data_IF_184070531744
#
_entry.id   IF_184070531744
#
_cell.length_a   1.000
_cell.length_b   1.000
_cell.length_c   1.000
_cell.angle_alpha   90.00
_cell.angle_beta   90.00
_cell.angle_gamma   90.00
#
_symmetry.space_group_name_H-M   'P 1'
#
loop_
_entity.id
_entity.type
_entity.pdbx_description
1 polymer ?
#
# COMPACT_ATOMS: atom_id res chain seq x y z
N UNK A 1 42.86 -65.20 -30.44
CA UNK A 1 41.59 -65.02 -30.17
C UNK A 1 41.21 -64.50 -28.69
N UNK A 2 40.67 -63.12 -29.49
CA UNK A 2 40.13 -62.39 -27.72
C UNK A 2 38.79 -62.23 -28.36
N UNK A 3 38.26 -62.15 -27.25
CA UNK A 3 36.73 -61.68 -27.52
C UNK A 3 36.49 -60.56 -26.67
N UNK A 4 36.62 -59.36 -27.40
CA UNK A 4 35.98 -58.32 -26.71
C UNK A 4 34.61 -58.42 -26.34
N UNK A 5 34.22 -58.06 -24.89
CA UNK A 5 32.83 -58.38 -24.95
C UNK A 5 31.88 -56.16 -24.43
N UNK A 6 31.84 -56.02 -25.54
CA UNK A 6 31.68 -54.28 -25.42
C UNK A 6 30.17 -54.18 -24.50
N UNK A 7 29.92 -53.38 -22.93
CA UNK A 7 29.07 -52.95 -22.25
C UNK A 7 27.95 -52.05 -23.06
N UNK A 8 27.08 -51.76 -23.32
CA UNK A 8 26.24 -51.01 -23.52
C UNK A 8 25.81 -50.16 -21.99
N UNK A 9 26.04 -49.28 -21.58
CA UNK A 9 25.82 -48.75 -20.40
C UNK A 9 24.30 -47.64 -21.09
N UNK A 10 23.14 -48.45 -20.71
CA UNK A 10 21.85 -47.69 -21.06
C UNK A 10 21.82 -46.30 -20.05
N UNK A 11 21.90 -45.11 -20.01
CA UNK A 11 21.70 -44.12 -19.77
C UNK A 11 20.24 -43.80 -19.69
N UNK A 12 19.84 -43.40 -18.71
CA UNK A 12 18.13 -43.71 -18.38
C UNK A 12 18.00 -41.62 -17.72
N UNK A 13 17.43 -41.01 -18.98
CA UNK A 13 17.41 -39.28 -18.30
C UNK A 13 15.92 -39.75 -17.85
N UNK A 14 16.36 -39.29 -16.43
CA UNK A 14 14.82 -38.98 -15.52
C UNK A 14 14.41 -37.30 -16.36
N UNK A 15 13.49 -37.48 -17.26
CA UNK A 15 12.24 -36.58 -17.01
C UNK A 15 12.11 -36.10 -15.96
N UNK A 16 12.51 -34.64 -15.38
CA UNK A 16 12.17 -34.08 -14.43
C UNK A 16 10.97 -33.08 -14.70
N UNK A 17 9.93 -33.83 -14.67
CA UNK A 17 8.58 -32.82 -14.61
C UNK A 17 8.32 -32.00 -14.06
N UNK A 18 8.30 -30.42 -14.21
CA UNK A 18 7.76 -29.60 -13.26
C UNK A 18 6.98 -29.91 -12.32
N UNK A 19 6.76 -30.03 -11.10
CA UNK A 19 5.87 -30.03 -10.15
C UNK A 19 4.89 -28.84 -10.61
N UNK A 20 3.66 -29.32 -11.05
CA UNK A 20 2.33 -27.62 -10.96
C UNK A 20 1.97 -27.74 -9.85
N UNK A 21 2.49 -26.34 -9.33
CA UNK A 21 1.80 -26.13 -7.81
C UNK A 21 0.33 -26.75 -8.09
N UNK A 22 0.00 -27.57 -7.31
CA UNK A 22 -1.61 -27.63 -7.05
C UNK A 22 -1.47 -26.84 -6.15
N UNK A 23 -3.14 -25.47 -7.07
CA UNK A 23 -3.67 -24.59 -6.57
C UNK A 23 -4.65 -25.09 -5.40
N UNK A 24 -3.87 -24.01 -4.15
CA UNK A 24 -4.46 -24.81 -3.12
C UNK A 24 -5.54 -24.23 -3.18
N UNK A 25 -7.08 -24.89 -2.66
CA UNK A 25 -8.41 -24.56 -2.98
C UNK A 25 -8.47 -23.88 -1.63
N UNK A 26 -9.00 -22.53 -2.36
CA UNK A 26 -9.44 -21.45 -1.04
C UNK A 26 -10.92 -21.70 -0.59
N UNK A 27 -11.27 -21.80 0.60
CA UNK A 27 -12.17 -21.75 1.25
C UNK A 27 -13.32 -21.15 0.04
N UNK A 28 -14.51 -21.41 0.15
CA UNK A 28 -16.04 -21.01 0.25
C UNK A 28 -16.55 -20.59 0.94
N UNK A 29 -16.42 -18.90 0.97
CA UNK A 29 -17.53 -18.30 1.92
C UNK A 29 -18.88 -18.02 1.57
N UNK A 30 -19.33 -19.04 0.41
CA UNK A 30 -21.06 -19.24 0.67
C UNK A 30 -21.31 -17.94 0.17
N UNK A 31 -21.56 -16.88 -0.76
CA UNK A 31 -21.70 -15.39 -0.42
C UNK A 31 -21.66 -14.39 0.70
N UNK A 32 -21.16 -15.29 1.71
CA UNK A 32 -20.72 -14.25 2.97
C UNK A 32 -21.08 -12.17 2.87
N UNK A 33 -21.48 -11.96 2.95
CA UNK A 33 -21.83 -10.19 2.71
C UNK A 33 -20.91 -9.97 3.83
N UNK A 34 -19.31 -8.71 3.15
CA UNK A 34 -18.20 -8.30 3.86
C UNK A 34 -18.19 -6.89 3.93
N UNK A 35 -18.30 -5.98 5.07
CA UNK A 35 -18.34 -4.73 4.63
C UNK A 35 -16.79 -3.76 4.90
N UNK A 36 -16.37 -3.25 4.25
CA UNK A 36 -14.87 -2.89 3.59
C UNK A 36 -14.67 -1.24 3.73
N UNK A 37 -14.02 -0.70 4.79
CA UNK A 37 -13.72 0.48 4.72
C UNK A 37 -12.80 1.08 4.32
N UNK A 38 -12.35 1.98 3.22
CA UNK A 38 -11.28 2.99 3.39
C UNK A 38 -11.67 4.74 3.15
N UNK A 39 -10.84 4.92 2.99
CA UNK A 39 -10.08 6.94 3.15
C UNK A 39 -10.66 7.34 1.48
N UNK A 40 -10.25 6.32 1.02
CA UNK A 40 -10.42 6.60 -1.19
C UNK A 40 -9.75 8.29 -1.07
N UNK A 41 -8.40 8.85 -0.57
CA UNK A 41 -7.29 9.39 -0.89
C UNK A 41 -6.07 9.42 -0.91
N UNK A 42 -5.62 8.16 -1.48
CA UNK A 42 -4.22 7.33 -1.67
C UNK A 42 -3.95 7.36 -3.25
N UNK A 43 -3.90 8.24 -4.31
CA UNK A 43 -4.10 7.19 -5.19
C UNK A 43 -2.16 6.71 -5.50
N UNK A 44 -1.98 5.51 -6.46
CA UNK A 44 -3.54 5.09 -6.87
C UNK A 44 -3.42 3.87 -6.10
N UNK A 45 -4.01 3.76 -5.41
CA UNK A 45 -4.27 2.31 -4.73
C UNK A 45 -5.58 2.21 -3.82
N UNK A 46 -6.33 3.73 -3.92
CA UNK A 46 -7.55 3.48 -3.63
C UNK A 46 -7.78 5.67 -3.82
N UNK A 47 -8.62 5.67 -4.28
CA UNK A 47 -9.25 7.22 -4.51
C UNK A 47 -10.33 7.32 -5.27
N UNK A 48 -10.97 8.23 -5.45
CA UNK A 48 -12.36 8.44 -6.37
C UNK A 48 -11.27 9.21 -7.73
N UNK A 49 -11.71 8.72 -9.07
CA UNK A 49 -11.54 9.24 -10.30
C UNK A 49 -12.47 10.70 -10.57
N UNK A 50 -11.62 11.44 -10.78
CA UNK A 50 -11.85 12.55 -10.59
C UNK A 50 -13.13 12.65 -12.24
N UNK A 51 -13.02 11.99 -13.29
CA UNK A 51 -13.66 11.51 -14.68
C UNK A 51 -14.53 11.37 -14.71
N UNK A 52 -14.81 9.93 -13.46
CA UNK A 52 -15.85 8.70 -13.89
C UNK A 52 -17.10 9.31 -12.59
N UNK A 53 -15.94 10.19 -11.27
CA UNK A 53 -16.27 9.67 -9.62
C UNK A 53 -17.00 8.52 -9.62
N UNK A 54 -15.84 7.76 -9.87
CA UNK A 54 -16.19 6.02 -9.14
C UNK A 54 -14.78 5.92 -8.23
N UNK A 55 -14.82 5.18 -6.89
CA UNK A 55 -13.79 4.95 -6.51
C UNK A 55 -13.56 3.42 -6.92
N UNK A 56 -11.94 3.96 -7.23
CA UNK A 56 -11.05 3.28 -8.05
C UNK A 56 -9.95 2.72 -7.56
N UNK A 57 -9.17 1.46 -7.64
CA UNK A 57 -7.40 1.55 -8.22
C UNK A 57 -7.10 0.50 -7.42
N UNK A 58 -5.71 0.31 -6.84
CA UNK A 58 -4.85 -1.02 -6.68
C UNK A 58 -5.95 -2.21 -5.64
N UNK A 59 -6.00 -1.36 -4.83
CA UNK A 59 -6.92 -2.35 -3.51
C UNK A 59 -8.01 -2.73 -3.92
N UNK A 60 -8.86 -1.69 -4.60
CA UNK A 60 -10.50 -2.20 -4.95
C UNK A 60 -10.05 -3.26 -6.48
N UNK A 61 -9.15 -3.46 -6.97
CA UNK A 61 -8.98 -4.73 -7.81
C UNK A 61 -8.45 -5.80 -7.07
N UNK A 62 -7.71 -5.43 -5.99
CA UNK A 62 -6.94 -6.82 -5.75
C UNK A 62 -8.10 -7.07 -4.47
N UNK A 63 -9.13 -6.69 -3.85
CA UNK A 63 -10.07 -6.86 -3.46
C UNK A 63 -11.20 -7.44 -4.04
N UNK A 64 -11.35 -7.12 -5.17
CA UNK A 64 -12.34 -7.90 -6.46
C UNK A 64 -11.72 -9.19 -6.30
N UNK A 65 -10.39 -9.30 -6.71
CA UNK A 65 -10.38 -10.49 -6.88
C UNK A 65 -10.30 -11.70 -5.80
N UNK A 66 -9.60 -11.41 -4.87
CA UNK A 66 -9.87 -11.58 -3.30
C UNK A 66 -11.59 -12.54 -3.43
N UNK A 67 -12.23 -11.49 -3.57
CA UNK A 67 -13.83 -11.88 -3.04
C UNK A 67 -14.62 -12.96 -4.39
N UNK A 68 -13.98 -12.62 -5.64
CA UNK A 68 -14.49 -13.58 -6.67
C UNK A 68 -13.50 -15.18 -5.87
N UNK A 69 -12.46 -15.05 -5.57
CA UNK A 69 -11.74 -16.47 -5.10
C UNK A 69 -12.49 -16.99 -3.87
N UNK A 70 -12.97 -16.31 -3.45
CA UNK A 70 -13.34 -16.57 -1.60
C UNK A 70 -15.00 -16.80 -1.83
N UNK A 71 -15.37 -16.26 -2.84
CA UNK A 71 -17.04 -15.85 -2.33
C UNK A 71 -17.46 -15.60 -1.80
N UNK A 72 -17.49 -14.24 -1.82
CA UNK A 72 -17.91 -12.89 -0.94
C UNK A 72 -18.20 -12.11 -1.70
N UNK A 73 -19.36 -11.16 -0.65
CA UNK A 73 -20.20 -10.15 -1.16
C UNK A 73 -19.44 -9.08 -0.76
N UNK A 74 -19.05 -7.67 -1.60
CA UNK A 74 -18.46 -6.81 -0.54
C UNK A 74 -18.75 -5.69 -0.96
N UNK A 75 -19.01 -5.02 0.19
CA UNK A 75 -19.77 -3.69 0.62
C UNK A 75 -18.71 -2.52 0.81
N UNK A 76 -18.80 -1.52 0.04
CA UNK A 76 -17.48 -0.31 0.60
C UNK A 76 -18.06 1.26 1.27
N UNK A 77 -17.99 1.29 2.53
CA UNK A 77 -17.82 2.29 3.18
C UNK A 77 -16.50 3.73 3.12
N UNK A 78 -17.01 4.48 3.18
CA UNK A 78 -16.17 5.55 3.40
C UNK A 78 -15.81 5.92 4.24
N UNK A 79 -14.42 5.60 5.46
CA UNK A 79 -14.37 6.68 6.59
C UNK A 79 -12.98 7.18 6.70
N UNK A 80 -12.99 8.04 7.76
CA UNK A 80 -11.77 8.92 7.81
C UNK A 80 -10.56 8.37 8.75
N UNK A 81 -9.23 8.65 8.50
CA UNK A 81 -8.38 7.81 8.66
C UNK A 81 -8.66 7.82 10.35
N UNK A 82 -8.42 8.84 10.40
CA UNK A 82 -8.82 8.47 12.06
C UNK A 82 -9.64 7.88 12.78
N UNK A 83 -10.61 7.65 12.33
CA UNK A 83 -11.80 7.12 13.02
C UNK A 83 -11.72 5.13 12.48
N UNK A 84 -10.62 4.98 11.87
CA UNK A 84 -10.46 3.60 11.02
C UNK A 84 -10.35 2.59 11.74
N UNK A 85 -8.86 3.08 12.21
CA UNK A 85 -8.60 1.66 13.31
C UNK A 85 -9.42 1.54 13.84
N UNK A 86 -10.06 2.38 14.83
CA UNK A 86 -10.71 2.04 16.27
C UNK A 86 -12.29 1.47 15.44
N UNK A 87 -13.13 2.24 14.79
CA UNK A 87 -14.38 1.44 14.15
C UNK A 87 -13.91 0.22 13.47
N UNK A 88 -12.98 -0.68 12.70
CA UNK A 88 -12.44 -1.74 12.47
C UNK A 88 -12.71 -2.96 13.70
N UNK A 89 -11.56 -2.19 15.10
CA UNK A 89 -11.00 -2.65 16.30
C UNK A 89 -12.78 -3.04 17.27
N UNK A 90 -13.77 -2.18 16.79
CA UNK A 90 -14.37 -2.37 17.66
C UNK A 90 -15.59 -3.02 16.63
N UNK A 91 -15.27 -4.07 15.48
CA UNK A 91 -16.07 -4.54 14.75
C UNK A 91 -16.87 -4.29 14.17
N UNK A 92 -16.93 -2.58 14.11
CA UNK A 92 -18.10 -2.50 13.28
C UNK A 92 -18.15 -2.54 11.62
N UNK A 93 -16.77 -2.68 11.17
CA UNK A 93 -16.68 -3.08 9.79
C UNK A 93 -15.91 -4.24 9.92
N UNK A 94 -15.35 -5.05 8.67
CA UNK A 94 -14.74 -6.30 8.55
C UNK A 94 -13.54 -6.39 7.94
N UNK A 95 -13.20 -5.23 7.36
CA UNK A 95 -12.05 -5.25 6.95
C UNK A 95 -11.86 -3.66 6.88
N UNK A 96 -10.20 -3.31 6.91
CA UNK A 96 -10.20 -1.49 6.73
C UNK A 96 -8.71 -1.95 5.59
N UNK A 97 -8.50 -1.13 4.33
CA UNK A 97 -8.12 -0.92 3.26
C UNK A 97 -7.70 0.45 2.76
N UNK A 98 -6.56 1.35 2.79
CA UNK A 98 -6.12 2.83 2.49
C UNK A 98 -4.34 2.44 2.80
N UNK A 99 -3.80 1.40 2.06
CA UNK A 99 -2.51 1.43 2.16
C UNK A 99 -1.92 1.45 3.43
N UNK A 100 -2.41 0.49 4.59
CA UNK A 100 -2.08 0.86 6.42
C UNK A 100 -0.65 -0.09 6.25
N UNK A 101 0.06 0.36 6.59
CA UNK A 101 1.19 0.14 7.47
C UNK A 101 1.34 -0.45 8.40
N UNK A 102 2.01 -2.36 8.44
CA UNK A 102 1.79 -3.30 9.52
C UNK A 102 2.96 -2.26 10.67
N UNK A 103 2.15 -1.94 11.44
CA UNK A 103 3.20 -1.77 12.60
C UNK A 103 2.63 -2.40 13.73
N UNK A 104 3.27 -2.19 15.33
CA UNK A 104 3.28 -3.60 16.24
C UNK A 104 2.39 -2.62 17.05
N UNK A 105 2.09 -0.83 17.47
CA UNK A 105 0.95 -0.32 17.89
C UNK A 105 -0.08 -0.52 17.43
N UNK A 106 -0.11 -0.82 16.26
CA UNK A 106 -1.48 -1.19 15.58
C UNK A 106 -1.84 -2.66 16.03
N UNK A 107 -1.02 -3.71 15.43
CA UNK A 107 -1.55 -4.97 16.25
C UNK A 107 -1.90 -5.22 17.39
N UNK A 108 -1.70 -4.67 18.11
CA UNK A 108 -2.11 -4.19 19.63
C UNK A 108 -4.06 -3.96 19.21
N UNK A 109 -4.40 -3.26 18.58
CA UNK A 109 -5.78 -3.29 18.13
C UNK A 109 -6.39 -3.76 17.42
N UNK A 110 -5.84 -3.78 16.21
CA UNK A 110 -6.55 -4.69 14.99
C UNK A 110 -5.35 -6.20 14.69
N UNK A 111 -6.12 -7.07 14.00
CA UNK A 111 -5.37 -7.90 13.38
C UNK A 111 -5.00 -7.70 11.64
N UNK A 112 -3.91 -8.16 11.21
CA UNK A 112 -3.61 -7.54 10.11
C UNK A 112 -3.68 -8.55 8.58
N UNK A 113 -3.71 -8.56 8.17
CA UNK A 113 -3.58 -9.81 6.97
C UNK A 113 -1.88 -9.75 6.61
N UNK A 114 -0.96 -10.99 5.92
CA UNK A 114 -0.08 -10.65 5.18
C UNK A 114 0.33 -9.18 4.64
N UNK A 115 1.27 -9.27 4.30
CA UNK A 115 1.68 -8.05 3.39
C UNK A 115 1.49 -8.25 2.15
N UNK A 116 0.57 -7.06 1.60
CA UNK A 116 -0.09 -7.37 -0.05
C UNK A 116 0.68 -6.27 -0.76
N UNK A 117 1.74 -5.41 -0.03
CA UNK A 117 2.66 -4.75 -1.46
C UNK A 117 3.93 -3.88 0.07
N UNK A 118 4.96 -3.93 -0.71
CA UNK A 118 5.93 -3.47 0.26
C UNK A 118 6.13 -1.69 -0.47
N UNK A 119 6.79 -1.38 -0.09
CA UNK A 119 6.67 0.24 -0.28
C UNK A 119 8.11 0.91 0.77
N UNK A 120 8.43 2.49 0.42
CA UNK A 120 9.43 2.61 1.05
C UNK A 120 9.03 4.01 1.29
N UNK A 121 8.89 5.30 2.61
CA UNK A 121 8.90 6.55 2.46
C UNK A 121 9.52 7.12 1.78
N UNK A 122 9.20 8.33 0.77
CA UNK A 122 9.44 9.32 -0.03
C UNK A 122 9.07 10.85 0.73
N UNK A 123 10.22 11.46 0.32
CA UNK A 123 10.03 12.79 0.23
C UNK A 123 9.18 13.92 -0.76
N UNK A 124 7.65 14.21 -0.78
CA UNK A 124 7.01 14.63 -1.98
C UNK A 124 7.20 16.34 -2.14
N UNK A 125 7.67 16.82 -2.94
CA UNK A 125 8.05 18.36 -2.89
C UNK A 125 7.56 19.27 -4.02
N UNK A 126 7.54 20.69 -4.08
CA UNK A 126 7.11 21.37 -5.38
C UNK A 126 8.17 20.82 -6.46
N UNK A 127 8.23 21.04 -7.57
CA UNK A 127 9.10 20.76 -8.92
C UNK A 127 10.45 21.62 -8.70
N UNK A 128 10.33 23.05 -8.05
CA UNK A 128 11.10 24.03 -8.47
C UNK A 128 11.63 24.51 -6.97
N UNK A 129 11.55 23.37 -5.69
CA UNK A 129 11.84 23.57 -4.61
C UNK A 129 13.34 23.03 -5.33
N UNK A 130 14.55 23.92 -4.28
CA UNK A 130 15.70 24.02 -4.65
C UNK A 130 16.61 24.32 -2.84
N UNK A 131 15.63 24.41 -1.80
CA UNK A 131 16.46 25.03 -0.76
C UNK A 131 17.48 23.62 0.17
N UNK A 132 16.53 22.27 -0.05
CA UNK A 132 16.81 21.15 0.42
C UNK A 132 16.77 19.98 -0.65
N UNK A 133 17.36 19.49 -0.46
CA UNK A 133 17.59 18.03 -1.46
C UNK A 133 17.53 16.64 -0.33
N UNK A 134 17.57 16.81 0.82
CA UNK A 134 17.20 15.59 1.65
C UNK A 134 16.62 16.12 3.25
N UNK A 135 16.34 14.86 4.44
CA UNK A 135 15.54 15.34 4.83
C UNK A 135 16.37 15.85 6.22
N UNK A 136 17.89 15.52 5.71
CA UNK A 136 18.62 16.84 7.33
C UNK A 136 18.93 18.26 6.64
N UNK A 137 18.71 18.33 5.29
CA UNK A 137 18.84 19.62 4.77
C UNK A 137 17.57 20.52 5.17
N UNK A 138 16.72 19.70 5.14
CA UNK A 138 14.90 20.20 5.49
C UNK A 138 15.02 20.40 7.23
N UNK A 139 15.48 19.36 7.88
CA UNK A 139 15.33 20.11 9.15
C UNK A 139 16.26 21.12 9.93
N UNK A 140 17.77 21.34 9.03
CA UNK A 140 18.35 22.18 9.60
C UNK A 140 17.61 23.41 9.16
N UNK A 141 16.74 23.80 8.17
CA UNK A 141 16.16 25.25 8.05
C UNK A 141 14.59 25.32 8.84
N UNK A 142 14.98 26.01 9.72
CA UNK A 142 13.72 26.32 10.46
C UNK A 142 12.44 26.47 10.30
N UNK A 143 12.53 27.62 9.31
CA UNK A 143 11.47 28.13 8.55
C UNK A 143 10.74 27.44 7.62
N UNK A 144 10.75 25.62 7.10
CA UNK A 144 10.23 25.14 6.40
C UNK A 144 9.21 24.35 6.76
N UNK A 145 7.90 23.92 6.84
CA UNK A 145 7.02 23.35 6.85
C UNK A 145 6.57 22.09 6.34
N UNK A 146 6.30 20.78 6.99
CA UNK A 146 6.01 19.85 6.90
C UNK A 146 4.51 19.42 7.10
N UNK A 147 3.72 19.27 5.85
CA UNK A 147 2.16 18.74 6.08
C UNK A 147 2.29 17.29 6.54
N UNK A 148 1.08 16.89 7.74
CA UNK A 148 1.00 15.52 7.86
C UNK A 148 -0.60 15.10 8.32
N UNK A 149 -0.89 13.94 8.08
CA UNK A 149 -2.08 13.72 8.70
C UNK A 149 -2.02 12.83 10.22
N UNK A 150 -2.38 13.38 10.84
CA UNK A 150 -2.28 12.66 12.39
C UNK A 150 -2.08 11.56 12.47
N UNK A 151 -1.45 10.34 13.18
CA UNK A 151 -1.62 9.04 13.12
C UNK A 151 -1.28 8.45 12.07
N UNK A 152 -0.79 8.61 10.38
CA UNK A 152 -0.34 8.13 10.02
C UNK A 152 1.04 7.72 10.05
N UNK A 153 1.81 6.86 9.41
CA UNK A 153 3.11 6.40 9.27
C UNK A 153 4.30 7.46 9.00
N UNK A 154 3.82 8.52 7.72
CA UNK A 154 4.30 9.66 7.77
C UNK A 154 4.41 11.04 8.73
N UNK A 155 3.20 10.84 9.33
CA UNK A 155 2.93 11.99 10.68
C UNK A 155 4.22 11.55 11.64
N UNK A 156 4.28 10.33 12.12
CA UNK A 156 5.58 9.69 13.27
C UNK A 156 7.06 9.86 12.65
N UNK A 157 7.16 9.75 11.13
CA UNK A 157 8.15 10.09 10.42
C UNK A 157 9.24 10.90 10.21
N UNK A 158 7.54 12.23 10.31
CA UNK A 158 7.83 13.96 10.32
C UNK A 158 8.75 13.89 11.85
N UNK A 159 7.72 13.67 12.56
CA UNK A 159 8.03 13.94 14.08
C UNK A 159 9.35 13.43 14.75
N UNK A 160 9.86 12.25 14.62
CA UNK A 160 10.89 11.73 15.36
C UNK A 160 12.20 10.92 14.30
N UNK A 161 11.81 11.18 13.14
CA UNK A 161 13.30 10.98 11.94
C UNK A 161 13.60 12.55 11.66
N UNK A 162 12.58 13.34 11.60
CA UNK A 162 12.99 14.46 10.84
C UNK A 162 12.96 15.63 11.56
N UNK A 163 12.12 15.65 12.99
CA UNK A 163 11.79 17.22 13.92
C UNK A 163 12.42 16.54 15.27
N UNK A 164 12.90 15.82 15.73
CA UNK A 164 13.53 15.69 17.07
C UNK A 164 12.57 15.29 18.01
N UNK A 165 11.28 14.70 17.86
CA UNK A 165 10.58 14.23 18.41
C UNK A 165 9.22 14.62 19.23
N UNK A 166 9.15 16.12 18.84
CA UNK A 166 8.02 16.51 19.32
C UNK A 166 6.91 16.59 18.24
N UNK A 167 5.76 16.13 18.97
CA UNK A 167 4.35 16.06 17.77
C UNK A 167 3.97 17.56 18.06
N UNK A 168 4.18 17.89 18.95
CA UNK A 168 3.31 19.51 18.78
C UNK A 168 4.23 20.41 17.96
N UNK A 169 5.31 19.58 17.58
CA UNK A 169 6.40 20.95 16.56
C UNK A 169 5.39 21.88 16.11
N UNK A 170 5.75 23.01 15.83
CA UNK A 170 5.00 23.61 14.97
C UNK A 170 4.79 23.97 13.58
N UNK A 171 6.09 23.65 13.05
CA UNK A 171 6.58 22.91 11.94
C UNK A 171 5.38 22.23 11.45
N UNK A 172 5.46 21.09 11.66
CA UNK A 172 4.12 20.44 11.39
C UNK A 172 2.85 20.65 11.18
N UNK A 173 2.26 20.83 10.02
CA UNK A 173 0.84 21.26 10.13
C UNK A 173 -0.19 20.02 9.33
N UNK A 174 -0.97 19.95 10.10
CA UNK A 174 -2.08 19.07 10.74
C UNK A 174 -3.18 19.17 9.28
N UNK A 175 -3.78 18.03 8.77
CA UNK A 175 -4.38 18.26 8.06
C UNK A 175 -5.89 16.85 8.15
N UNK A 176 -7.02 17.32 7.95
CA UNK A 176 -7.87 15.82 8.25
C UNK A 176 -7.60 14.51 6.88
N UNK A 177 -7.30 15.13 6.02
CA UNK A 177 -6.92 13.61 4.88
C UNK A 177 -5.77 13.65 3.99
N UNK A 178 -5.10 12.75 3.72
CA UNK A 178 -4.25 12.74 2.95
C UNK A 178 -4.18 13.66 1.93
N UNK A 179 -5.34 13.71 0.83
CA UNK A 179 -5.31 14.69 -0.32
C UNK A 179 -5.05 15.68 -0.09
N UNK A 180 -5.72 16.50 1.38
CA UNK A 180 -5.21 17.62 2.01
C UNK A 180 -3.84 18.38 1.89
N UNK A 181 -3.31 17.48 2.27
CA UNK A 181 -1.82 17.58 2.39
C UNK A 181 -1.21 17.99 1.24
N UNK A 182 -1.41 17.22 0.25
CA UNK A 182 -0.86 17.09 -1.23
C UNK A 182 -1.07 18.76 -1.80
N UNK A 183 -2.48 19.21 -1.40
CA UNK A 183 -2.97 20.43 -1.71
C UNK A 183 -2.75 21.52 -1.22
N UNK A 184 -2.17 21.62 -0.11
CA UNK A 184 -1.32 22.69 0.75
C UNK A 184 0.10 22.34 -0.23
N UNK A 185 0.40 21.73 -0.16
CA UNK A 185 2.10 21.11 -0.57
C UNK A 185 2.07 21.94 -2.27
N UNK A 186 0.98 21.98 -2.98
CA UNK A 186 0.69 22.63 -4.29
C UNK A 186 0.46 23.83 -4.25
N UNK A 187 0.01 24.48 -3.40
CA UNK A 187 -0.46 25.83 -2.89
C UNK A 187 0.38 26.78 -2.22
N UNK A 188 2.02 26.27 -1.68
CA UNK A 188 2.77 26.84 -0.99
C UNK A 188 2.64 26.84 0.09
N UNK A 189 1.49 26.16 0.94
CA UNK A 189 1.19 26.56 2.61
C UNK A 189 2.20 25.47 3.27
N UNK A 190 3.18 25.06 2.98
CA UNK A 190 4.14 23.60 3.39
C UNK A 190 4.71 23.91 2.24
N UNK A 191 6.03 22.54 2.58
CA UNK A 191 7.08 22.53 1.81
C UNK A 191 7.36 21.44 1.13
N UNK A 192 7.05 20.60 2.16
CA UNK A 192 7.61 19.08 2.11
C UNK A 192 6.10 18.43 2.95
N UNK A 193 6.09 17.15 1.97
CA UNK A 193 5.10 16.10 2.74
C UNK A 193 5.41 14.50 2.34
N UNK A 194 5.65 13.69 3.24
CA UNK A 194 6.12 12.46 3.42
C UNK A 194 4.99 11.66 3.10
N UNK A 195 5.63 10.31 1.74
CA UNK A 195 4.69 9.51 1.47
C UNK A 195 5.35 8.33 1.30
N UNK A 196 4.62 7.31 0.64
CA UNK A 196 4.83 6.29 0.43
C UNK A 196 5.54 6.44 -0.91
N UNK A 197 6.65 5.57 -1.63
CA UNK A 197 6.47 5.71 -2.92
C UNK A 197 6.06 5.61 -4.16
N UNK A 198 4.51 4.67 -4.03
CA UNK A 198 3.53 4.53 -4.79
C UNK A 198 2.79 5.28 -5.08
N UNK A 199 2.52 6.38 -3.91
CA UNK A 199 1.25 7.22 -3.67
C UNK A 199 1.92 8.58 -4.51
N UNK A 200 3.49 8.55 -3.59
CA UNK A 200 4.52 9.79 -4.36
C UNK A 200 4.63 9.99 -6.10
N UNK A 201 4.62 8.24 -6.47
CA UNK A 201 4.76 8.27 -7.87
C UNK A 201 3.53 9.12 -8.65
N UNK A 202 1.80 8.11 -7.53
CA UNK A 202 0.87 8.60 -8.60
C UNK A 202 1.07 10.30 -8.50
N UNK A 203 1.29 10.85 -7.62
CA UNK A 203 0.73 12.40 -6.84
C UNK A 203 1.75 13.06 -8.17
N UNK A 204 3.07 12.89 -8.32
CA UNK A 204 4.03 13.40 -9.27
C UNK A 204 3.16 13.46 -10.26
N UNK A 205 2.65 12.09 -10.76
CA UNK A 205 2.26 12.12 -12.34
C UNK A 205 0.61 12.87 -12.61
N UNK A 206 0.06 12.71 -11.64
CA UNK A 206 -1.55 13.46 -11.98
C UNK A 206 -0.63 14.99 -11.66
N UNK A 207 0.13 15.67 -10.93
CA UNK A 207 0.58 16.89 -11.17
C UNK A 207 1.03 17.53 -12.40
N UNK A 208 1.13 17.12 -13.59
CA UNK A 208 1.43 17.34 -14.67
C UNK A 208 2.82 18.54 -14.24
N UNK A 209 3.92 17.70 -13.76
CA UNK A 209 4.99 18.25 -13.35
C UNK A 209 4.95 19.27 -12.05
N UNK A 210 4.23 19.59 -12.04
CA UNK A 210 4.29 20.57 -10.31
C UNK A 210 4.75 20.30 -9.33
N UNK A 211 4.99 18.49 -9.08
CA UNK A 211 5.51 17.79 -7.98
C UNK A 211 6.71 16.87 -8.46
N UNK A 212 7.64 16.59 -7.20
CA UNK A 212 8.75 15.94 -7.96
C UNK A 212 9.17 14.95 -6.26
N UNK A 213 9.84 13.48 -6.24
CA UNK A 213 10.54 13.26 -5.47
C UNK A 213 11.75 13.81 -5.47
N UNK A 214 12.50 13.82 -4.07
CA UNK A 214 13.56 14.26 -3.67
C UNK A 214 14.43 13.00 -2.80
N UNK A 215 15.73 12.75 -2.45
CA UNK A 215 16.22 12.04 -1.45
C UNK A 215 16.17 10.69 -1.57
N UNK A 216 16.97 10.04 -0.80
CA UNK A 216 16.48 8.47 -0.58
C UNK A 216 15.44 8.12 -0.07
N UNK A 217 15.27 6.88 0.19
CA UNK A 217 14.11 6.49 0.94
C UNK A 217 14.46 6.33 2.21
N UNK A 218 13.27 6.59 3.43
CA UNK A 218 13.11 7.20 4.55
C UNK A 218 12.98 6.18 5.65
N UNK A 219 12.92 4.57 5.17
CA UNK A 219 12.63 3.60 5.72
C UNK A 219 11.69 2.89 4.46
N UNK A 220 11.39 1.61 4.93
CA UNK A 220 10.51 0.74 4.09
C UNK A 220 9.65 0.22 5.02
N UNK A 221 8.00 -0.02 4.37
CA UNK A 221 6.83 -0.33 5.30
C UNK A 221 6.15 -1.26 4.25
N UNK A 222 5.36 -2.36 5.13
CA UNK A 222 4.54 -3.29 4.09
C UNK A 222 3.14 -2.90 4.89
N UNK A 223 2.43 -2.95 3.64
CA UNK A 223 0.83 -2.73 4.05
C UNK A 223 0.25 -3.45 3.89
N UNK A 224 -0.91 -4.12 4.62
CA UNK A 224 -1.76 -5.00 5.23
C UNK A 224 -3.01 -4.58 5.39
N UNK A 225 -4.31 -5.62 5.21
CA UNK A 225 -5.46 -4.79 5.21
C UNK A 225 -5.73 -5.42 6.77
N UNK A 226 -6.29 -4.55 7.42
CA UNK A 226 -6.83 -4.70 8.92
C UNK A 226 -8.25 -4.99 9.12
N UNK A 227 -8.46 -5.75 10.04
CA UNK A 227 -9.23 -7.17 10.84
C UNK A 227 -9.40 -6.52 12.15
N UNK A 228 -11.16 -7.12 12.78
CA UNK A 228 -10.89 -7.00 13.76
C UNK A 228 -10.45 -8.35 14.85
N UNK A 229 -10.22 -8.03 15.99
CA UNK A 229 -9.03 -9.04 16.62
C UNK A 229 -9.90 -10.43 16.93
N UNK A 230 -9.18 -11.69 16.24
CA UNK A 230 -9.70 -13.10 16.38
C UNK A 230 -10.80 -12.96 15.29
N UNK A 231 -10.86 -12.59 13.84
CA UNK A 231 -11.50 -12.25 13.07
C UNK A 231 -11.10 -13.51 11.76
N UNK A 232 -12.35 -14.28 11.49
CA UNK A 232 -12.04 -15.55 10.71
C UNK A 232 -11.81 -15.44 9.21
N UNK A 233 -11.65 -14.23 8.98
CA UNK A 233 -11.16 -13.64 7.98
C UNK A 233 -9.56 -13.96 7.20
N UNK A 234 -8.88 -13.60 8.29
CA UNK A 234 -7.64 -13.22 8.27
C UNK A 234 -6.69 -14.71 7.45
N UNK A 235 -7.28 -15.73 7.73
CA UNK A 235 -7.13 -16.65 7.20
C UNK A 235 -7.25 -16.92 5.44
N UNK A 236 -8.50 -17.22 5.28
CA UNK A 236 -8.69 -16.73 3.96
C UNK A 236 -8.50 -15.63 3.17
N UNK A 237 -8.12 -14.75 3.54
CA UNK A 237 -7.57 -13.38 2.94
C UNK A 237 -6.37 -13.76 2.74
N UNK A 238 -5.34 -13.99 3.85
CA UNK A 238 -4.27 -14.45 3.23
C UNK A 238 -4.00 -15.56 2.32
N UNK A 239 -4.52 -16.47 2.34
CA UNK A 239 -4.98 -17.70 1.53
C UNK A 239 -5.11 -16.84 -0.39
N UNK A 240 -6.27 -16.00 0.03
CA UNK A 240 -5.92 -15.35 -1.61
C UNK A 240 -5.06 -14.38 -1.73
N UNK A 241 -4.29 -13.98 -0.84
CA UNK A 241 -3.11 -12.94 -1.34
C UNK A 241 -1.82 -13.65 -1.91
N UNK A 242 -2.00 -15.15 -1.24
CA UNK A 242 -0.57 -15.66 -1.34
C UNK A 242 -0.87 -16.38 -2.82
N UNK A 243 -2.62 -16.30 -3.29
CA UNK A 243 -2.89 -17.24 -4.53
C UNK A 243 -2.35 -16.50 -5.38
N UNK A 244 -3.07 -14.99 -5.22
CA UNK A 244 -3.19 -13.89 -6.33
C UNK A 244 -1.33 -13.73 -6.05
N UNK A 245 -0.53 -13.40 -5.34
CA UNK A 245 1.06 -13.40 -5.55
C UNK A 245 1.52 -14.32 -6.48
N UNK A 246 1.12 -15.71 -6.37
CA UNK A 246 1.61 -17.17 -7.19
C UNK A 246 1.45 -17.20 -8.42
N UNK A 247 0.04 -16.71 -8.98
CA UNK A 247 -0.45 -17.42 -10.30
C UNK A 247 -0.22 -15.58 -11.03
N UNK A 248 0.46 -14.56 -10.57
CA UNK A 248 0.57 -13.50 -11.22
C UNK A 248 -0.39 -12.52 -11.60
N UNK A 249 -1.46 -12.51 -10.64
CA UNK A 249 -2.48 -11.50 -10.43
C UNK A 249 -1.79 -10.28 -9.85
N UNK A 250 -1.05 -10.45 -9.25
CA UNK A 250 -0.32 -9.10 -8.19
C UNK A 250 0.66 -8.68 -9.60
N UNK A 251 1.40 -9.24 -10.01
CA UNK A 251 2.47 -8.24 -11.16
C UNK A 251 1.06 -7.72 -11.91
N UNK A 252 0.05 -8.18 -12.54
CA UNK A 252 -0.96 -7.30 -13.44
C UNK A 252 -1.52 -6.47 -12.80
N UNK A 253 -1.74 -6.58 -11.31
CA UNK A 253 -2.42 -5.43 -10.86
C UNK A 253 -1.80 -4.42 -10.77
N UNK A 254 -0.11 -4.57 -10.62
CA UNK A 254 1.35 -3.62 -10.08
C UNK A 254 1.41 -2.89 -11.98
N UNK A 255 0.58 -3.48 -12.84
CA UNK A 255 1.54 -3.26 -14.52
C UNK A 255 0.19 -2.23 -14.41
N UNK A 256 -0.76 -2.69 -14.14
CA UNK A 256 -2.15 -1.91 -14.53
C UNK A 256 -1.92 -0.60 -14.50
N UNK A 257 -2.02 -0.46 -12.27
CA UNK A 257 -2.10 0.87 -11.75
C UNK A 257 -0.50 1.63 -11.45
N UNK A 258 0.76 0.87 -11.51
CA UNK A 258 1.42 1.81 -11.42
C UNK A 258 2.67 2.15 -12.63
N UNK A 259 2.15 1.53 -14.02
CA UNK A 259 2.59 1.62 -15.68
C UNK A 259 2.08 2.00 -16.30
N UNK A 260 0.57 1.66 -16.22
CA UNK A 260 -0.35 2.14 -17.70
C UNK A 260 -1.68 3.12 -17.37
N UNK A 261 -2.23 2.93 -16.01
CA UNK A 261 -2.72 3.77 -15.50
C UNK A 261 -2.54 5.16 -15.21
N UNK A 262 -3.50 6.07 -16.27
CA UNK A 262 -2.65 7.68 -15.90
C UNK A 262 -3.73 8.39 -15.21
N UNK A 263 -3.52 9.18 -14.20
CA UNK A 263 -4.48 9.43 -13.03
C UNK A 263 -4.90 10.92 -13.79
N UNK A 264 -6.06 11.03 -14.06
CA UNK A 264 -6.60 12.71 -14.43
C UNK A 264 -6.72 12.73 -15.98
N UNK A 265 -6.16 11.43 -16.84
CA UNK A 265 -6.68 11.52 -18.81
C UNK A 265 -7.64 10.66 -19.06
#
# INVERSE_FOLDING_TARGET
>A
MIRILSSLAAMAAALALPAVASAQDLPDLGGRAVVIVTENAYPPLQFVDPATGEAIGWEYDAVAEIAKRLNIAVEYRNVSWDAMIQAVSDGQYDIGMTGITIRDDRKEKVDFSDPYMHSEMRMLVRADETRFSDEKEFAAQEGLLIAAQPGTTPFYVSVYDILDGDEANPRIKLFETFGATVQALRAGDVDLVLTDGVAANGYVEASGGALKVIGGPLGSEDFGFIFPRGSDLVAPVNAAIAALKADGTVDALNTKWFLEYKLGQ
#
